data_IF_724459823825
#
_entry.id   IF_724459823825
#
_cell.length_a   1.000
_cell.length_b   1.000
_cell.length_c   1.000
_cell.angle_alpha   90.00
_cell.angle_beta   90.00
_cell.angle_gamma   90.00
#
_symmetry.space_group_name_H-M   'P 1'
#
loop_
_entity.id
_entity.type
_entity.pdbx_description
1 polymer ?
#
# COMPACT_ATOMS: atom_id res chain seq x y z
N UNK A 1 -32.50 -12.56 28.99
CA UNK A 1 -31.45 -12.18 28.91
C UNK A 1 -30.72 -12.04 27.86
N UNK A 2 -30.25 -11.02 26.42
CA UNK A 2 -28.85 -10.89 25.62
C UNK A 2 -29.73 -9.65 24.81
N UNK A 3 -29.14 -8.41 25.37
CA UNK A 3 -29.15 -7.07 24.68
C UNK A 3 -28.55 -5.94 25.00
N UNK A 4 -27.06 -6.60 25.32
CA UNK A 4 -26.19 -6.03 25.27
C UNK A 4 -24.80 -6.21 24.98
N UNK A 5 -24.85 -6.32 23.72
CA UNK A 5 -23.07 -6.50 23.07
C UNK A 5 -22.90 -5.78 22.21
N UNK A 6 -24.30 -4.95 21.82
CA UNK A 6 -23.40 -3.87 20.50
C UNK A 6 -23.07 -2.17 20.71
N UNK A 7 -23.29 -2.22 21.91
CA UNK A 7 -23.12 -1.10 22.96
C UNK A 7 -21.67 -0.44 22.82
N UNK A 8 -20.46 -1.66 22.65
CA UNK A 8 -19.21 -1.35 23.09
C UNK A 8 -18.50 -1.38 22.27
N UNK A 9 -18.75 -1.37 20.56
CA UNK A 9 -18.21 -1.57 19.15
C UNK A 9 -18.20 -0.23 19.37
N UNK A 10 -18.91 0.98 19.55
CA UNK A 10 -19.03 2.51 19.39
C UNK A 10 -18.66 3.39 20.44
N UNK A 11 -18.00 2.84 21.74
CA UNK A 11 -17.03 3.83 22.35
C UNK A 11 -15.53 3.89 21.81
N UNK A 12 -15.12 4.05 21.32
CA UNK A 12 -13.90 3.94 20.66
C UNK A 12 -13.99 5.06 19.37
N UNK A 13 -14.64 5.73 18.99
CA UNK A 13 -14.81 6.86 17.82
C UNK A 13 -13.96 8.00 18.64
N UNK A 14 -13.50 8.30 19.76
CA UNK A 14 -12.84 9.68 20.07
C UNK A 14 -11.92 9.61 20.49
N UNK A 15 -11.11 10.30 19.77
CA UNK A 15 -9.49 10.46 19.90
C UNK A 15 -8.61 9.50 19.27
N UNK A 16 -8.59 9.38 17.61
CA UNK A 16 -7.38 9.47 16.89
C UNK A 16 -7.67 9.69 15.19
N UNK A 17 -7.92 11.41 15.86
CA UNK A 17 -7.21 12.17 14.81
C UNK A 17 -6.17 11.89 13.25
N UNK A 18 -5.92 10.23 13.51
CA UNK A 18 -4.74 9.78 12.22
C UNK A 18 -5.05 9.98 11.17
N UNK A 19 -5.10 11.27 10.38
CA UNK A 19 -5.26 11.29 8.93
C UNK A 19 -4.62 9.98 8.06
N UNK A 20 -5.29 9.26 8.13
CA UNK A 20 -5.10 7.86 7.73
C UNK A 20 -5.87 7.43 6.02
N UNK A 21 -5.05 8.06 4.79
CA UNK A 21 -5.73 7.86 4.03
C UNK A 21 -6.68 6.40 3.02
N UNK A 22 -7.71 6.48 2.72
CA UNK A 22 -8.34 5.06 2.41
C UNK A 22 -8.74 5.12 0.88
N UNK A 23 -8.61 4.29 0.51
CA UNK A 23 -8.73 4.09 -1.35
C UNK A 23 -9.81 2.76 -1.18
N UNK A 24 -10.73 3.00 -1.66
CA UNK A 24 -11.94 2.38 -2.37
C UNK A 24 -11.66 1.93 -4.22
N UNK A 25 -11.13 1.18 -4.36
CA UNK A 25 -11.54 1.02 -5.62
C UNK A 25 -11.82 -0.55 -6.39
N UNK A 26 -12.99 0.04 -7.39
CA UNK A 26 -14.42 -0.49 -7.85
C UNK A 26 -13.99 -1.23 -9.27
N UNK A 27 -12.99 -2.51 -9.41
CA UNK A 27 -12.96 -2.42 -10.84
C UNK A 27 -14.03 -3.07 -11.47
N UNK A 28 -13.79 -4.10 -12.91
CA UNK A 28 -14.79 -4.74 -13.27
C UNK A 28 -14.68 -6.48 -13.15
N UNK A 29 -13.37 -6.61 -12.46
CA UNK A 29 -12.56 -8.22 -11.83
C UNK A 29 -12.80 -8.41 -10.45
N UNK A 30 -12.63 -7.37 -10.02
CA UNK A 30 -12.41 -7.37 -8.13
C UNK A 30 -12.71 -5.60 -7.59
N UNK A 31 -12.98 -6.14 -6.45
CA UNK A 31 -13.12 -4.72 -5.57
C UNK A 31 -11.85 -4.86 -4.89
N UNK A 32 -10.60 -3.72 -4.51
CA UNK A 32 -10.01 -3.46 -3.46
C UNK A 32 -10.10 -2.31 -2.65
N UNK A 33 -9.85 -2.70 -1.02
CA UNK A 33 -9.87 -0.97 0.28
C UNK A 33 -8.25 -1.59 0.12
N UNK A 34 -7.55 -0.38 0.25
CA UNK A 34 -6.40 -0.33 0.11
C UNK A 34 -6.11 1.45 1.16
N UNK A 35 -5.08 0.88 2.39
CA UNK A 35 -5.25 1.94 3.43
C UNK A 35 -3.52 1.78 3.22
N UNK A 36 -2.57 3.40 2.97
CA UNK A 36 -1.67 3.04 3.20
C UNK A 36 -0.84 4.36 3.38
N UNK A 37 0.11 4.93 4.60
CA UNK A 37 0.18 5.87 4.82
C UNK A 37 2.06 5.74 5.26
N UNK A 38 2.63 7.01 5.86
CA UNK A 38 3.62 7.21 5.84
C UNK A 38 3.47 8.38 7.14
N UNK A 39 4.41 7.59 8.44
CA UNK A 39 4.45 9.06 9.67
C UNK A 39 5.83 8.64 10.00
N UNK A 40 5.94 9.69 10.23
CA UNK A 40 7.18 9.57 11.53
C UNK A 40 6.63 9.39 13.11
N UNK A 41 7.58 8.53 13.83
CA UNK A 41 7.30 8.54 15.09
C UNK A 41 7.91 10.07 15.86
N UNK A 42 7.14 10.54 16.62
CA UNK A 42 7.41 11.74 17.58
C UNK A 42 8.09 10.95 18.62
N UNK A 43 9.08 11.79 18.89
CA UNK A 43 9.66 12.23 20.41
C UNK A 43 9.23 12.59 21.68
N UNK A 44 9.98 12.73 22.62
CA UNK A 44 9.32 13.82 23.78
C UNK A 44 8.92 15.08 23.40
N UNK A 45 9.45 15.61 22.68
CA UNK A 45 9.06 17.02 22.49
C UNK A 45 7.48 16.95 21.50
N UNK A 46 7.27 16.02 20.97
CA UNK A 46 6.57 16.00 20.11
C UNK A 46 7.05 16.55 18.67
N UNK A 47 8.51 16.31 18.45
CA UNK A 47 9.14 16.82 16.69
C UNK A 47 8.65 15.27 16.05
N UNK A 48 8.52 15.44 15.23
CA UNK A 48 9.41 13.81 14.32
C UNK A 48 10.76 13.52 14.44
N UNK A 49 10.81 12.07 14.62
CA UNK A 49 12.13 11.60 14.65
C UNK A 49 12.54 10.95 13.15
N UNK A 50 13.91 10.64 13.40
CA UNK A 50 14.41 9.79 12.47
C UNK A 50 13.68 8.67 11.80
N UNK A 51 12.99 7.72 12.89
CA UNK A 51 12.15 6.56 12.79
C UNK A 51 11.35 6.78 11.96
N UNK A 52 10.85 6.09 10.28
CA UNK A 52 9.55 6.50 9.52
C UNK A 52 8.91 4.84 9.62
N UNK A 53 7.53 5.11 9.82
CA UNK A 53 6.50 4.39 9.92
C UNK A 53 5.88 4.01 8.96
N UNK A 54 5.92 2.87 8.00
CA UNK A 54 5.01 2.96 6.96
C UNK A 54 4.40 2.03 6.80
N UNK A 55 3.05 2.17 6.61
CA UNK A 55 2.04 1.08 6.58
C UNK A 55 1.36 0.98 5.61
N UNK A 56 0.96 -0.52 5.22
CA UNK A 56 0.10 -0.84 3.95
C UNK A 56 -0.87 -1.87 4.60
N UNK A 57 -2.31 -1.57 4.70
CA UNK A 57 -3.49 -2.83 4.31
C UNK A 57 -4.09 -2.81 3.42
N UNK A 58 -4.04 -4.35 3.29
CA UNK A 58 -4.84 -4.34 1.29
C UNK A 58 -5.92 -4.96 1.63
N UNK A 59 -7.08 -4.97 1.17
CA UNK A 59 -7.92 -5.90 0.91
C UNK A 59 -7.98 -6.29 -0.23
N UNK A 60 -8.90 -7.61 -1.07
CA UNK A 60 -9.43 -7.84 -2.12
C UNK A 60 -9.86 -8.59 -2.16
N UNK A 61 -11.03 -8.34 -2.91
CA UNK A 61 -12.60 -9.42 -3.21
C UNK A 61 -12.89 -9.72 -4.56
N UNK A 62 -12.84 -10.66 -5.36
CA UNK A 62 -13.02 -11.31 -6.73
C UNK A 62 -14.40 -11.44 -6.78
N UNK A 63 -15.44 -10.77 -7.76
CA UNK A 63 -16.92 -10.92 -7.73
C UNK A 63 -16.89 -12.69 -8.10
N UNK A 64 -16.02 -13.16 -9.24
CA UNK A 64 -16.45 -14.52 -9.42
C UNK A 64 -15.82 -15.52 -8.05
N UNK A 65 -16.03 -15.17 -7.31
CA UNK A 65 -15.69 -16.18 -5.63
C UNK A 65 -16.56 -17.19 -5.71
N UNK A 66 -15.71 -18.68 -5.34
CA UNK A 66 -16.17 -19.56 -5.27
C UNK A 66 -16.01 -20.10 -3.97
N UNK A 67 -16.34 -21.04 -2.89
CA UNK A 67 -15.60 -22.08 -1.74
C UNK A 67 -14.46 -22.32 -2.45
N UNK A 68 -13.64 -22.90 -3.38
CA UNK A 68 -12.43 -23.33 -3.35
C UNK A 68 -11.16 -22.30 -4.23
N UNK A 69 -12.13 -21.41 -4.84
CA UNK A 69 -11.27 -20.62 -5.76
C UNK A 69 -11.82 -19.14 -5.77
N UNK A 70 -10.53 -18.04 -5.98
CA UNK A 70 -10.82 -16.62 -5.99
C UNK A 70 -11.13 -15.99 -4.85
N UNK A 71 -10.88 -16.62 -3.81
CA UNK A 71 -11.05 -16.25 -2.70
C UNK A 71 -10.67 -14.33 -1.70
N UNK A 72 -11.29 -14.20 -0.85
CA UNK A 72 -10.55 -13.02 -0.35
C UNK A 72 -9.58 -13.15 0.04
N UNK A 73 -8.38 -11.60 -0.68
CA UNK A 73 -7.02 -12.09 -0.07
C UNK A 73 -6.82 -10.76 0.49
N UNK A 74 -5.98 -10.53 1.70
CA UNK A 74 -5.66 -9.27 2.51
C UNK A 74 -3.90 -9.45 2.40
N UNK A 75 -3.56 -8.36 2.70
CA UNK A 75 -2.32 -8.04 3.31
C UNK A 75 -1.98 -6.48 4.17
N UNK A 76 -1.09 -6.95 4.97
CA UNK A 76 -0.67 -6.35 5.69
C UNK A 76 1.21 -5.95 5.77
N UNK A 77 1.22 -4.88 5.28
CA UNK A 77 2.66 -4.89 5.38
C UNK A 77 2.91 -3.44 6.22
N UNK A 78 4.06 -3.76 7.06
CA UNK A 78 4.29 -2.90 7.83
C UNK A 78 5.83 -2.61 8.08
N UNK A 79 6.48 -1.38 7.71
CA UNK A 79 7.68 -1.30 7.90
C UNK A 79 8.34 -0.13 8.53
N UNK A 80 9.37 -0.28 9.49
CA UNK A 80 10.15 0.57 9.94
C UNK A 80 11.97 0.87 9.21
N UNK A 81 11.55 2.42 9.32
CA UNK A 81 13.21 2.91 8.59
C UNK A 81 13.35 4.13 8.85
N UNK A 82 15.06 3.86 9.23
CA UNK A 82 16.05 4.95 9.92
C UNK A 82 16.29 5.62 9.37
N UNK A 83 15.77 7.37 8.58
CA UNK A 83 15.61 8.28 7.42
C UNK A 83 16.39 9.45 8.26
N UNK A 84 17.68 9.29 8.91
CA UNK A 84 18.53 10.76 9.20
C UNK A 84 18.85 11.23 8.28
N UNK A 85 18.30 12.41 8.75
CA UNK A 85 18.31 13.93 7.59
C UNK A 85 19.57 14.08 6.46
N UNK A 86 20.97 13.32 6.98
CA UNK A 86 21.91 13.38 5.94
C UNK A 86 21.83 12.24 5.06
N UNK A 87 21.48 11.27 5.37
CA UNK A 87 20.77 9.88 4.34
C UNK A 87 19.78 10.47 2.85
N UNK A 88 19.62 12.02 3.15
CA UNK A 88 18.44 12.50 2.12
C UNK A 88 17.30 11.49 1.89
N UNK A 89 16.67 11.08 2.42
CA UNK A 89 15.61 9.54 2.06
C UNK A 89 16.02 8.63 2.17
N UNK A 90 17.38 8.04 1.88
CA UNK A 90 17.77 6.44 1.94
C UNK A 90 17.77 6.16 3.53
N UNK A 91 17.22 4.76 3.37
CA UNK A 91 17.16 4.45 4.89
C UNK A 91 17.45 2.85 5.11
N UNK A 92 18.18 2.04 5.53
CA UNK A 92 17.79 0.72 6.13
C UNK A 92 16.47 0.22 6.39
N UNK A 93 15.51 -0.70 6.21
CA UNK A 93 14.15 -1.00 6.21
C UNK A 93 14.02 -2.47 7.00
N UNK A 94 13.51 -2.47 7.79
CA UNK A 94 12.24 -3.77 8.20
C UNK A 94 11.48 -3.95 7.93
N UNK A 95 10.95 -5.03 7.47
CA UNK A 95 9.64 -5.03 6.76
C UNK A 95 9.02 -6.53 7.46
N UNK A 96 7.53 -6.30 8.30
CA UNK A 96 6.47 -7.07 8.45
C UNK A 96 5.32 -7.53 7.33
N UNK A 97 5.72 -8.17 6.29
CA UNK A 97 4.69 -8.47 5.21
C UNK A 97 4.04 -10.03 6.59
N UNK A 98 2.33 -9.30 6.66
CA UNK A 98 1.43 -10.61 6.79
C UNK A 98 0.36 -10.78 5.61
N UNK A 99 0.06 -11.85 5.03
CA UNK A 99 -0.75 -12.07 4.26
C UNK A 99 -1.72 -13.20 4.53
N UNK A 100 -2.61 -13.77 3.65
CA UNK A 100 -3.47 -14.75 3.63
C UNK A 100 -2.52 -16.29 3.83
N UNK A 101 -1.43 -16.39 3.40
CA UNK A 101 -0.61 -17.40 2.96
C UNK A 101 0.55 -17.42 4.33
N UNK A 102 0.39 -16.63 5.06
CA UNK A 102 1.60 -16.01 6.31
C UNK A 102 2.14 -14.99 6.56
N UNK A 103 3.46 -14.94 7.56
CA UNK A 103 4.10 -13.89 7.70
C UNK A 103 5.33 -13.84 7.03
N UNK A 104 5.94 -12.67 6.86
CA UNK A 104 7.18 -13.02 5.66
C UNK A 104 8.17 -11.65 6.55
N UNK A 105 9.04 -11.03 7.50
CA UNK A 105 9.85 -10.65 7.82
C UNK A 105 10.62 -10.26 6.38
N UNK A 106 10.99 -9.09 6.52
CA UNK A 106 12.21 -8.52 4.94
C UNK A 106 13.00 -7.85 5.99
N UNK A 107 14.15 -7.71 5.19
CA UNK A 107 15.12 -6.67 5.34
C UNK A 107 15.88 -5.70 4.11
N UNK A 108 16.12 -4.63 4.09
CA UNK A 108 16.80 -4.26 3.19
C UNK A 108 17.29 -2.59 2.95
N UNK A 109 16.29 -1.89 2.05
CA UNK A 109 16.81 -0.25 1.45
C UNK A 109 15.31 0.31 1.54
N UNK A 110 15.33 1.13 1.42
CA UNK A 110 14.02 2.00 0.74
C UNK A 110 15.19 3.12 0.51
N UNK A 111 14.46 4.37 -0.34
CA UNK A 111 14.26 5.55 -0.66
C UNK A 111 12.73 6.48 -0.46
N UNK A 112 12.85 6.76 0.53
CA UNK A 112 11.48 8.49 0.64
C UNK A 112 11.92 9.72 -0.04
N UNK A 113 10.73 10.41 -0.23
CA UNK A 113 10.66 11.59 -0.86
C UNK A 113 9.15 12.38 -0.81
N UNK A 114 8.77 12.58 0.12
CA UNK A 114 7.19 13.49 0.68
C UNK A 114 7.61 14.94 0.47
N UNK A 115 7.31 15.13 -0.55
CA UNK A 115 6.13 17.19 -1.00
C UNK A 115 4.76 17.09 -0.74
N UNK A 116 4.81 18.24 -0.96
CA UNK A 116 3.31 18.53 -0.69
C UNK A 116 2.37 18.06 -2.23
N UNK A 117 3.25 18.56 -2.88
CA UNK A 117 2.47 17.67 -4.50
C UNK A 117 3.37 16.73 -5.17
N UNK A 118 4.05 15.60 -4.17
CA UNK A 118 4.84 14.70 -4.88
C UNK A 118 5.03 13.88 -3.85
N UNK A 119 4.77 12.68 -3.93
CA UNK A 119 4.90 11.00 -3.25
C UNK A 119 6.45 10.21 -3.94
N UNK A 120 7.54 10.16 -3.80
CA UNK A 120 8.26 8.92 -4.12
C UNK A 120 8.45 8.18 -3.17
N UNK A 121 8.53 7.08 -3.10
CA UNK A 121 8.88 5.86 -2.16
C UNK A 121 9.42 4.42 -3.02
N UNK A 122 10.51 4.48 -2.87
CA UNK A 122 11.04 2.71 -3.44
C UNK A 122 11.67 1.95 -2.55
N UNK A 123 11.54 0.78 -2.73
CA UNK A 123 12.33 -0.07 -1.72
C UNK A 123 12.90 -1.24 -2.42
N UNK A 124 14.22 -2.18 -2.02
CA UNK A 124 14.03 -3.32 -2.23
C UNK A 124 14.77 -4.07 -1.29
N UNK A 125 13.71 -4.93 -0.75
CA UNK A 125 13.82 -5.77 0.23
C UNK A 125 14.03 -7.45 0.02
N UNK A 126 14.68 -7.85 0.64
CA UNK A 126 14.80 -9.59 0.83
C UNK A 126 14.10 -10.09 2.29
N UNK A 127 13.30 -11.41 1.85
CA UNK A 127 12.41 -12.24 2.86
C UNK A 127 13.71 -12.91 3.83
N UNK A 128 13.58 -12.56 5.00
CA UNK A 128 14.15 -13.61 6.20
C UNK A 128 14.54 -14.91 6.31
N UNK A 129 13.88 -15.30 5.25
CA UNK A 129 13.63 -16.37 5.41
C UNK A 129 14.18 -17.80 4.77
N UNK A 130 14.03 -19.23 4.79
CA UNK A 130 14.37 -19.69 3.35
C UNK A 130 14.56 -20.00 2.27
N UNK A 131 14.63 -19.64 1.08
CA UNK A 131 14.42 -19.48 -0.12
C UNK A 131 14.08 -18.33 -0.27
N UNK A 132 14.15 -17.49 0.02
CA UNK A 132 13.46 -15.78 0.28
C UNK A 132 13.67 -15.04 -1.66
N UNK A 133 12.71 -14.66 -1.52
CA UNK A 133 11.90 -13.23 -1.97
C UNK A 133 12.46 -12.10 -2.02
N UNK A 134 13.16 -11.26 -3.31
CA UNK A 134 13.19 -10.31 -3.35
C UNK A 134 12.52 -9.45 -4.19
N UNK A 135 11.66 -8.18 -3.04
CA UNK A 135 10.50 -7.15 -3.49
C UNK A 135 11.95 -5.80 -4.34
N UNK A 136 11.10 -5.97 -5.04
CA UNK A 136 11.67 -4.06 -5.71
C UNK A 136 9.81 -3.18 -5.94
N UNK A 137 9.84 -3.11 -4.87
CA UNK A 137 8.53 -1.44 -4.63
C UNK A 137 8.48 -0.36 -5.30
N UNK A 138 8.07 -0.04 -6.25
CA UNK A 138 8.15 1.68 -6.11
C UNK A 138 6.73 2.38 -6.04
N UNK A 139 6.71 3.41 -5.78
CA UNK A 139 4.93 4.46 -5.61
C UNK A 139 5.60 5.96 -5.86
N UNK A 140 5.06 6.60 -6.85
CA UNK A 140 4.89 7.65 -7.70
C UNK A 140 3.51 8.15 -7.06
N UNK A 141 3.40 9.29 -6.80
CA UNK A 141 1.96 10.16 -6.98
C UNK A 141 2.46 11.65 -6.80
N UNK A 142 1.69 12.29 -7.48
CA UNK A 142 1.65 13.13 -8.05
C UNK A 142 0.55 14.22 -8.01
N UNK A 143 0.30 15.23 -7.47
CA UNK A 143 -0.80 16.24 -7.46
C UNK A 143 -0.67 17.46 -7.43
N UNK A 144 -0.44 17.87 -9.00
CA UNK A 144 -0.26 18.88 -9.48
C UNK A 144 -1.44 20.06 -8.99
N UNK A 145 -1.10 21.25 -8.82
CA UNK A 145 -2.25 22.11 -8.83
C UNK A 145 -2.70 22.60 -10.12
N UNK A 146 -4.08 22.49 -10.39
CA UNK A 146 -5.01 22.72 -11.61
C UNK A 146 -5.28 24.10 -11.39
N UNK A 147 -6.15 24.25 -10.31
CA UNK A 147 -6.91 25.76 -9.54
C UNK A 147 -6.93 25.79 -7.84
N UNK A 148 -6.87 26.90 -7.11
CA UNK A 148 -6.77 26.83 -5.48
C UNK A 148 -7.17 25.33 -4.99
N UNK A 149 -8.67 24.79 -5.19
CA UNK A 149 -9.02 23.89 -4.58
C UNK A 149 -9.42 22.47 -5.35
N UNK A 150 -8.80 22.85 -6.48
CA UNK A 150 -8.69 21.69 -7.30
C UNK A 150 -7.08 21.05 -7.79
N UNK A 151 -6.74 19.85 -7.64
CA UNK A 151 -5.28 18.99 -8.20
C UNK A 151 -5.64 17.86 -9.16
N UNK A 152 -4.50 17.74 -9.82
CA UNK A 152 -5.01 16.66 -10.78
C UNK A 152 -4.41 15.34 -9.18
N UNK A 153 -4.44 13.86 -9.83
CA UNK A 153 -4.47 13.02 -8.85
C UNK A 153 -3.77 11.94 -9.72
N UNK A 154 -2.54 11.46 -9.92
CA UNK A 154 -1.84 10.62 -10.81
C UNK A 154 -1.26 9.78 -9.84
N UNK A 155 -1.13 8.67 -10.23
CA UNK A 155 -0.30 7.62 -8.79
C UNK A 155 0.11 6.29 -10.14
N UNK A 156 1.37 5.96 -9.58
CA UNK A 156 1.54 5.17 -10.13
C UNK A 156 2.39 3.96 -9.56
N UNK A 157 2.07 2.62 -9.28
CA UNK A 157 2.33 1.87 -8.90
C UNK A 157 3.30 0.51 -9.06
N UNK A 158 4.30 -0.04 -8.93
CA UNK A 158 4.93 -1.28 -9.40
C UNK A 158 5.71 -1.78 -8.33
N UNK A 159 4.93 -3.31 -7.90
CA UNK A 159 5.89 -3.88 -7.17
C UNK A 159 6.35 -5.94 -8.39
N UNK A 160 7.70 -5.71 -8.20
CA UNK A 160 8.67 -7.15 -8.59
C UNK A 160 8.82 -7.87 -7.59
N UNK A 161 8.32 -9.03 -7.71
CA UNK A 161 8.44 -10.15 -6.69
C UNK A 161 9.37 -11.28 -7.53
N UNK A 162 10.38 -11.50 -7.31
CA UNK A 162 12.15 -12.18 -7.69
C UNK A 162 12.40 -13.50 -6.31
N UNK A 163 11.60 -14.81 -7.32
CA UNK A 163 11.65 -16.07 -6.07
C UNK A 163 13.72 -16.22 -6.77
N UNK A 164 14.19 -16.39 -5.13
CA UNK A 164 15.57 -16.72 -5.39
C UNK A 164 15.52 -18.50 -5.89
N UNK A 165 14.57 -19.24 -5.68
CA UNK A 165 14.11 -20.79 -5.90
C UNK A 165 13.26 -20.62 -7.34
N UNK A 166 14.28 -21.28 -8.16
CA UNK A 166 13.80 -21.54 -9.05
C UNK A 166 12.04 -22.58 -9.73
N UNK A 167 11.95 -22.76 -8.40
CA UNK A 167 10.08 -23.54 -8.25
C UNK A 167 9.64 -22.58 -8.20
N UNK A 168 10.01 -21.47 -7.85
CA UNK A 168 8.58 -20.55 -7.36
C UNK A 168 8.46 -19.34 -8.41
N UNK A 169 7.75 -19.14 -8.68
CA UNK A 169 7.06 -17.92 -10.06
C UNK A 169 7.50 -16.83 -9.84
N UNK A 170 7.86 -15.87 -10.76
CA UNK A 170 7.91 -14.47 -10.79
C UNK A 170 6.48 -13.49 -10.43
N UNK A 171 6.22 -12.50 -9.88
CA UNK A 171 4.65 -11.96 -9.61
C UNK A 171 5.07 -9.98 -9.69
N UNK A 172 4.69 -10.00 -11.01
CA UNK A 172 4.66 -8.65 -11.01
C UNK A 172 3.66 -7.82 -11.27
N UNK A 173 3.28 -6.60 -10.36
CA UNK A 173 2.12 -6.02 -10.35
C UNK A 173 2.37 -4.87 -10.88
N UNK A 174 1.60 -4.11 -11.41
CA UNK A 174 1.63 -2.30 -11.88
C UNK A 174 0.20 -1.81 -11.61
N UNK A 175 -0.28 -0.56 -11.14
CA UNK A 175 -1.49 0.06 -11.06
C UNK A 175 -1.31 1.38 -11.06
N UNK A 176 -2.05 1.99 -11.93
CA UNK A 176 -2.31 3.46 -12.50
C UNK A 176 -3.33 3.74 -11.75
N UNK A 177 -3.56 5.25 -11.28
CA UNK A 177 -4.50 6.05 -11.09
C UNK A 177 -4.30 7.76 -11.49
N UNK A 178 -5.37 7.55 -12.44
CA UNK A 178 -5.89 8.68 -12.82
C UNK A 178 -6.51 9.64 -12.46
N UNK A 179 -7.42 10.45 -12.04
CA UNK A 179 -8.19 11.13 -11.51
C UNK A 179 -8.01 12.71 -11.16
N UNK A 180 -8.82 13.34 -10.62
CA UNK A 180 -8.59 14.84 -9.57
C UNK A 180 -8.76 14.73 -7.94
N UNK A 181 -8.16 15.65 -7.96
CA UNK A 181 -8.08 15.82 -6.08
C UNK A 181 -9.24 17.31 -5.81
N UNK A 182 -10.30 16.94 -5.06
CA UNK A 182 -10.95 17.98 -4.70
C UNK A 182 -10.56 18.08 -2.58
N UNK A 183 -9.86 19.30 -2.60
CA UNK A 183 -9.75 19.10 -0.54
C UNK A 183 -9.29 17.66 -0.68
N UNK A 184 -9.81 17.29 0.69
CA UNK A 184 -9.50 15.44 0.83
C UNK A 184 -9.38 14.38 0.01
N UNK A 185 -10.78 14.67 -0.79
CA UNK A 185 -11.01 13.51 -1.96
C UNK A 185 -11.29 14.03 -3.45
N UNK A 186 -10.22 11.99 -3.43
CA UNK A 186 -9.87 11.54 -4.64
C UNK A 186 -10.45 11.14 -5.31
N UNK A 187 -11.07 11.07 -6.75
CA UNK A 187 -11.33 10.40 -7.79
C UNK A 187 -10.93 10.20 -9.10
N UNK A 188 -10.69 8.99 -10.01
CA UNK A 188 -11.18 8.94 -10.64
C UNK A 188 -10.63 7.00 -12.01
N UNK A 189 -9.81 7.21 -12.56
CA UNK A 189 -9.72 5.99 -13.21
C UNK A 189 -8.87 5.21 -12.54
N UNK A 190 -8.75 4.16 -12.63
CA UNK A 190 -7.92 3.00 -11.79
C UNK A 190 -7.67 1.53 -12.91
N UNK A 191 -6.25 1.44 -13.11
CA UNK A 191 -5.95 -0.01 -13.61
C UNK A 191 -4.96 -0.56 -12.85
N UNK A 192 -5.39 -2.11 -12.36
CA UNK A 192 -4.17 -2.87 -12.10
C UNK A 192 -3.98 -4.01 -12.89
N UNK A 193 -2.59 -3.84 -13.27
CA UNK A 193 -2.30 -5.07 -14.13
C UNK A 193 -1.55 -5.88 -13.24
N UNK A 194 -1.53 -7.18 -13.50
CA UNK A 194 -0.90 -8.71 -12.84
C UNK A 194 -0.14 -9.60 -13.35
N UNK A 195 1.15 -10.29 -13.38
CA UNK A 195 1.59 -11.12 -14.40
C UNK A 195 2.41 -12.18 -13.28
N UNK A 196 1.79 -13.19 -13.71
CA UNK A 196 2.71 -13.96 -12.62
C UNK A 196 3.30 -15.29 -13.55
N UNK A 197 4.17 -16.39 -13.11
CA UNK A 197 5.02 -16.69 -14.30
C UNK A 197 6.63 -16.85 -14.27
N UNK A 198 7.21 -17.97 -15.26
CA UNK A 198 8.56 -17.95 -15.33
C UNK A 198 8.99 -17.59 -16.47
N UNK A 199 8.51 -18.78 -17.49
CA UNK A 199 8.74 -19.16 -18.95
C UNK A 199 7.36 -18.98 -19.60
N UNK A 200 6.37 -18.86 -19.29
CA UNK A 200 4.89 -18.29 -19.73
C UNK A 200 4.28 -17.91 -18.13
N UNK A 201 3.53 -16.60 -18.61
CA UNK A 201 3.33 -15.54 -17.50
C UNK A 201 1.39 -15.91 -18.20
N UNK A 202 0.83 -15.82 -16.79
CA UNK A 202 -0.64 -15.51 -16.82
C UNK A 202 -0.68 -14.12 -16.17
N UNK A 203 -1.60 -13.25 -17.56
CA UNK A 203 -2.14 -12.29 -17.02
C UNK A 203 -3.13 -11.90 -16.66
N UNK A 204 -3.27 -11.17 -15.54
CA UNK A 204 -4.87 -10.37 -15.09
C UNK A 204 -4.79 -9.23 -15.36
N UNK A 205 -5.93 -8.33 -15.32
CA UNK A 205 -5.95 -7.11 -15.46
C UNK A 205 -7.40 -6.31 -15.03
N UNK A 206 -7.52 -5.21 -14.30
CA UNK A 206 -8.92 -5.17 -13.39
C UNK A 206 -8.75 -3.59 -13.76
N UNK A 207 -10.08 -3.13 -14.31
CA UNK A 207 -10.45 -1.51 -14.89
C UNK A 207 -11.14 -0.90 -13.99
N UNK A 208 -11.49 0.01 -13.70
CA UNK A 208 -12.60 1.15 -12.81
C UNK A 208 -12.15 2.03 -12.40
N UNK A 209 -13.25 2.16 -11.38
CA UNK A 209 -13.41 3.79 -10.63
C UNK A 209 -12.54 3.73 -9.39
N UNK A 210 -11.63 4.23 -8.77
CA UNK A 210 -11.25 4.68 -7.75
C UNK A 210 -12.15 5.83 -6.72
N UNK A 211 -12.53 5.68 -5.53
CA UNK A 211 -12.40 7.03 -4.69
C UNK A 211 -11.14 7.16 -3.26
N UNK A 212 -10.80 8.10 -2.92
CA UNK A 212 -9.91 8.27 -1.89
C UNK A 212 -10.16 9.44 -0.88
N UNK A 213 -9.81 9.22 0.28
CA UNK A 213 -10.13 9.95 1.03
C UNK A 213 -9.30 10.51 1.93
N UNK A 214 -8.15 11.36 2.19
CA UNK A 214 -7.18 11.81 2.92
C UNK A 214 -7.91 12.29 3.95
N UNK A 215 -7.64 11.76 5.03
CA UNK A 215 -8.30 12.56 6.14
C UNK A 215 -7.16 13.65 7.18
#
# INVERSE_FOLDING_TARGET
MKKYLIILTILFVDVCYSQIPVELFMGNDKSTLDIMFFRYFKNSENKDSDWLFFNRNRVSINYKVTPSSNLPSFGFTEAISFNHPSLKGFAPVFVAQIFSTGLFPKSGFQYVNISEQMTFFSWIVSELLKNPKFDFFVLLRLTPEIDHSLNWFIQFETLSVFPSNQNNLYNFIQRARLGIKLSELQFGFAADFNQVGRNSFKTSTNFGGFIRYDF
#
